data_IF_855583820310
#
_entry.id   IF_855583820310
#
_cell.length_a   1.000
_cell.length_b   1.000
_cell.length_c   1.000
_cell.angle_alpha   90.00
_cell.angle_beta   90.00
_cell.angle_gamma   90.00
#
_symmetry.space_group_name_H-M   'P 1'
#
loop_
_entity.id
_entity.type
_entity.pdbx_description
1 polymer ?
#
# COMPACT_ATOMS: atom_id res chain seq x y z
N UNK A 1 3.91 -7.53 15.67
CA UNK A 1 4.56 -6.78 14.05
C UNK A 1 5.76 -6.77 13.95
N UNK A 2 6.17 -7.33 13.37
CA UNK A 2 7.45 -7.58 12.55
C UNK A 2 7.49 -6.78 11.19
N UNK A 3 8.84 -5.77 11.12
CA UNK A 3 8.45 -5.11 9.88
C UNK A 3 9.87 -4.65 9.56
N UNK A 4 10.44 -4.63 8.58
CA UNK A 4 11.76 -3.99 7.88
C UNK A 4 11.35 -2.40 7.18
N UNK A 5 12.47 -1.56 7.83
CA UNK A 5 12.45 -0.12 7.32
C UNK A 5 13.57 0.25 6.88
N UNK A 6 14.02 0.94 5.72
CA UNK A 6 15.08 1.14 5.04
C UNK A 6 15.13 2.35 4.65
N UNK A 7 15.81 3.48 4.87
CA UNK A 7 15.98 4.47 4.75
C UNK A 7 16.77 4.97 3.34
N UNK A 8 16.51 6.08 2.47
CA UNK A 8 17.16 6.30 1.38
C UNK A 8 17.83 4.72 0.22
N UNK A 9 16.48 4.76 -0.08
CA UNK A 9 16.49 3.12 -0.68
C UNK A 9 17.41 3.60 -2.32
N UNK A 10 17.02 4.65 -2.50
CA UNK A 10 17.81 4.81 -3.62
C UNK A 10 18.07 5.89 -3.65
N UNK A 11 18.88 6.19 -4.80
CA UNK A 11 19.98 7.93 -4.83
C UNK A 11 19.26 8.98 -5.02
N UNK A 12 19.26 10.29 -5.01
CA UNK A 12 18.24 11.12 -4.48
C UNK A 12 18.02 11.73 -5.93
N UNK A 13 19.19 11.71 -6.92
CA UNK A 13 18.69 12.32 -8.57
C UNK A 13 17.56 11.34 -8.86
N UNK A 14 17.87 9.97 -8.51
CA UNK A 14 16.41 8.84 -9.07
C UNK A 14 15.72 8.84 -8.58
N UNK A 15 14.97 9.30 -7.54
CA UNK A 15 13.85 9.25 -6.51
C UNK A 15 13.39 10.80 -6.83
N UNK A 16 14.06 12.21 -7.34
CA UNK A 16 13.41 12.95 -7.67
C UNK A 16 13.05 12.75 -9.41
N UNK A 17 13.67 12.39 -10.10
CA UNK A 17 12.87 12.00 -11.32
C UNK A 17 11.58 11.23 -11.23
N UNK A 18 11.56 10.35 -10.49
CA UNK A 18 10.24 9.43 -10.68
C UNK A 18 8.96 10.29 -10.14
N UNK A 19 9.36 10.85 -8.75
CA UNK A 19 8.33 11.85 -8.73
C UNK A 19 8.13 12.94 -8.94
N UNK A 20 8.85 13.33 -10.29
CA UNK A 20 8.51 14.54 -11.49
C UNK A 20 8.17 13.81 -12.12
N UNK A 21 7.86 12.50 -12.31
CA UNK A 21 7.25 11.63 -13.42
C UNK A 21 5.60 11.55 -12.68
N UNK A 22 5.58 11.54 -11.62
CA UNK A 22 4.46 11.18 -11.00
C UNK A 22 3.40 12.06 -10.70
N UNK A 23 4.18 13.63 -10.69
CA UNK A 23 3.21 14.55 -10.47
C UNK A 23 2.30 15.26 -11.63
N UNK A 24 2.10 14.75 -12.63
CA UNK A 24 1.32 14.95 -13.54
C UNK A 24 1.95 16.03 -14.54
N UNK A 25 3.61 16.63 -14.60
CA UNK A 25 3.94 17.58 -15.54
C UNK A 25 4.12 16.68 -16.75
N UNK A 26 4.53 15.17 -17.10
CA UNK A 26 4.71 14.27 -17.70
C UNK A 26 3.81 13.65 -18.90
N UNK A 27 2.68 13.49 -18.21
CA UNK A 27 1.39 12.66 -18.97
C UNK A 27 1.27 11.65 -18.14
N UNK A 28 1.65 11.55 -17.40
CA UNK A 28 1.78 10.39 -15.99
C UNK A 28 0.56 9.91 -16.09
N UNK A 29 -0.30 8.55 -16.59
CA UNK A 29 -1.34 8.41 -16.20
C UNK A 29 -2.25 7.65 -15.16
N UNK A 30 -2.86 8.53 -14.62
CA UNK A 30 -3.37 8.25 -13.41
C UNK A 30 -5.05 8.52 -13.27
N UNK A 31 -5.50 7.10 -12.94
CA UNK A 31 -6.47 6.30 -12.92
C UNK A 31 -7.60 6.89 -11.85
N UNK A 32 -9.02 7.23 -12.05
CA UNK A 32 -9.43 7.99 -11.03
C UNK A 32 -10.34 6.59 -10.09
N UNK A 33 -10.28 6.74 -8.90
CA UNK A 33 -11.20 5.69 -8.13
C UNK A 33 -12.04 6.66 -7.58
N UNK A 34 -13.49 6.22 -7.73
CA UNK A 34 -14.57 6.30 -7.83
C UNK A 34 -14.90 5.66 -6.31
N UNK A 35 -14.25 4.53 -5.95
CA UNK A 35 -14.84 4.19 -4.39
C UNK A 35 -13.48 4.40 -3.39
N UNK A 36 -13.35 4.11 -2.39
CA UNK A 36 -12.64 4.15 -1.44
C UNK A 36 -11.46 3.87 -1.96
N UNK A 37 -10.13 4.24 -1.32
CA UNK A 37 -8.82 3.88 -1.90
C UNK A 37 -8.71 2.59 -1.49
N UNK A 38 -8.90 2.38 -0.38
CA UNK A 38 -8.61 1.00 0.45
C UNK A 38 -9.42 0.09 0.30
N UNK A 39 -10.68 -0.03 -0.94
CA UNK A 39 -11.49 -0.54 -1.03
C UNK A 39 -11.14 -1.04 -3.17
N UNK A 40 -10.60 0.23 -3.54
CA UNK A 40 -10.35 -0.80 -5.04
C UNK A 40 -8.84 -1.02 -5.81
N UNK A 41 -8.25 -1.59 -4.30
CA UNK A 41 -7.20 -2.27 -3.88
C UNK A 41 -7.24 -3.63 -4.60
N UNK A 42 -8.63 -4.23 -4.03
CA UNK A 42 -8.78 -5.41 -4.20
C UNK A 42 -9.68 -5.89 -5.76
N UNK A 43 -9.05 -5.64 -6.89
CA UNK A 43 -9.61 -5.84 -8.19
C UNK A 43 -10.60 -7.07 -8.15
N UNK A 44 -10.78 -7.39 -7.14
CA UNK A 44 -12.45 -8.27 -6.85
C UNK A 44 -12.92 -7.54 -6.08
N UNK A 45 -13.72 -7.00 -6.61
CA UNK A 45 -15.34 -6.89 -6.23
C UNK A 45 -15.97 -8.36 -6.27
N UNK A 46 -15.76 -8.69 -4.52
CA UNK A 46 -16.55 -9.16 -3.98
C UNK A 46 -18.43 -9.38 -4.41
N UNK A 47 -18.81 -9.49 -5.08
CA UNK A 47 -19.96 -9.18 -5.81
C UNK A 47 -20.84 -8.65 -4.76
N UNK A 48 -21.89 -7.77 -5.30
CA UNK A 48 -23.10 -7.01 -5.03
C UNK A 48 -23.02 -6.76 -3.24
N UNK A 49 -21.91 -7.13 -2.86
CA UNK A 49 -21.34 -6.82 -1.45
C UNK A 49 -21.24 -5.37 -1.13
N UNK A 50 -22.23 -4.33 -1.45
CA UNK A 50 -22.39 -2.86 -1.04
C UNK A 50 -21.15 -2.16 -0.04
N UNK A 51 -20.28 -1.64 0.00
CA UNK A 51 -19.64 -0.76 1.35
C UNK A 51 -20.61 -0.50 1.96
N UNK A 52 -20.80 -1.78 3.10
CA UNK A 52 -21.49 -1.69 4.13
C UNK A 52 -21.27 -0.19 4.72
N UNK A 53 -22.28 0.95 4.16
CA UNK A 53 -22.59 2.09 4.97
C UNK A 53 -21.39 2.78 5.86
N UNK A 54 -20.24 2.67 4.82
CA UNK A 54 -19.34 3.72 5.35
C UNK A 54 -20.14 5.24 4.29
N UNK A 55 -20.61 6.45 4.94
CA UNK A 55 -20.90 7.62 4.86
C UNK A 55 -19.93 7.46 3.61
N UNK A 56 -20.67 8.30 2.19
CA UNK A 56 -20.49 9.06 0.99
C UNK A 56 -18.89 10.01 1.04
N UNK A 57 -18.94 11.24 2.49
CA UNK A 57 -18.23 11.66 2.77
C UNK A 57 -17.01 11.17 3.79
N UNK A 58 -17.03 9.74 4.09
CA UNK A 58 -16.09 9.01 4.60
C UNK A 58 -15.09 8.77 3.51
N UNK A 59 -15.45 8.39 2.31
CA UNK A 59 -14.53 7.78 1.20
C UNK A 59 -13.41 8.07 1.05
N UNK A 60 -12.63 7.59 0.89
CA UNK A 60 -10.97 8.49 0.50
C UNK A 60 -11.14 8.21 -1.14
N UNK A 61 -10.98 9.47 -1.82
CA UNK A 61 -10.63 9.63 -3.49
C UNK A 61 -9.73 9.69 -3.66
N UNK A 62 -9.06 9.02 -4.34
CA UNK A 62 -7.65 9.18 -5.09
C UNK A 62 -7.69 8.66 -6.45
N UNK A 63 -6.54 8.37 -6.96
CA UNK A 63 -5.77 7.84 -7.44
C UNK A 63 -4.68 6.63 -7.68
N UNK A 64 -5.22 5.40 -8.87
CA UNK A 64 -4.12 4.61 -8.85
C UNK A 64 -3.05 4.26 -10.49
N UNK A 65 -2.40 4.41 -10.40
CA UNK A 65 -1.86 3.50 -11.73
C UNK A 65 -1.09 1.88 -11.19
N UNK A 66 -1.76 0.87 -11.93
CA UNK A 66 -0.76 -0.32 -11.55
C UNK A 66 0.52 -0.46 -12.76
N UNK A 67 1.61 -0.61 -12.31
CA UNK A 67 2.58 -1.09 -12.93
C UNK A 67 2.38 -2.38 -13.71
N UNK A 68 2.88 -3.22 -12.29
CA UNK A 68 2.25 -4.80 -12.45
C UNK A 68 1.00 -5.36 -11.93
N UNK A 69 0.66 -6.21 -12.24
CA UNK A 69 0.12 -7.91 -11.33
C UNK A 69 -0.10 -8.90 -11.86
N UNK A 70 -0.69 -9.99 -11.28
CA UNK A 70 -0.51 -11.56 -11.46
C UNK A 70 -1.72 -11.37 -12.84
N UNK A 71 -2.53 -10.73 -13.20
CA UNK A 71 -3.30 -10.71 -14.02
C UNK A 71 -2.72 -10.50 -15.40
N UNK A 72 -1.33 -10.29 -15.40
CA UNK A 72 -0.60 -9.70 -16.68
C UNK A 72 -0.94 -8.54 -17.15
N UNK A 73 -1.44 -7.77 -16.08
CA UNK A 73 -0.93 -6.10 -16.41
C UNK A 73 -0.09 -5.64 -16.26
N UNK A 74 0.82 -5.00 -17.27
CA UNK A 74 2.09 -4.32 -17.44
C UNK A 74 1.74 -3.02 -17.95
N UNK A 75 2.56 -2.04 -17.31
CA UNK A 75 2.58 -0.98 -17.66
C UNK A 75 3.49 -0.91 -18.85
N UNK A 76 3.77 0.03 -19.46
CA UNK A 76 4.40 1.07 -20.30
C UNK A 76 5.49 1.51 -19.44
N UNK A 77 5.22 2.00 -18.41
CA UNK A 77 5.80 2.73 -17.43
C UNK A 77 6.46 1.95 -16.87
N UNK A 78 6.43 0.48 -16.05
CA UNK A 78 7.35 -0.64 -15.59
C UNK A 78 8.53 -0.15 -15.51
N UNK A 79 9.22 0.13 -17.08
CA UNK A 79 10.66 -0.19 -17.28
C UNK A 79 11.17 1.14 -16.58
N UNK A 80 10.35 2.25 -15.92
CA UNK A 80 11.39 3.07 -15.25
C UNK A 80 11.17 3.36 -13.99
N UNK A 81 10.44 1.84 -13.49
CA UNK A 81 10.39 1.48 -12.18
C UNK A 81 11.05 0.51 -11.76
N UNK A 82 11.38 -0.40 -12.74
CA UNK A 82 12.16 -1.67 -12.26
C UNK A 82 14.29 -1.76 -11.42
N UNK A 83 14.23 -0.33 -11.68
CA UNK A 83 15.76 0.00 -10.55
C UNK A 83 15.53 -0.01 -8.93
N UNK A 84 13.90 0.20 -9.02
CA UNK A 84 12.99 0.50 -7.92
C UNK A 84 12.79 -1.16 -7.35
N UNK A 85 12.15 -1.86 -8.01
CA UNK A 85 12.67 -3.28 -7.64
C UNK A 85 13.39 -4.05 -7.04
N UNK A 86 14.56 -3.20 -8.23
CA UNK A 86 15.41 -4.18 -7.75
C UNK A 86 16.81 -3.93 -6.61
N UNK A 87 16.21 -2.62 -5.91
CA UNK A 87 16.92 -1.84 -4.98
C UNK A 87 15.73 -2.72 -3.99
N UNK A 88 14.28 -2.43 -3.38
CA UNK A 88 13.78 -3.59 -2.54
C UNK A 88 14.02 -4.77 -2.80
N UNK A 89 14.54 -5.69 -3.64
CA UNK A 89 14.90 -6.80 -3.89
C UNK A 89 16.62 -6.77 -2.45
N UNK A 90 17.24 -5.97 -3.53
CA UNK A 90 18.75 -6.05 -2.51
C UNK A 90 18.48 -5.20 -1.28
N UNK A 91 17.68 -5.09 -0.76
CA UNK A 91 17.22 -4.56 0.59
C UNK A 91 16.84 -5.89 1.31
N UNK A 92 15.76 -6.62 0.63
CA UNK A 92 15.56 -7.08 1.50
C UNK A 92 16.52 -8.85 1.71
N UNK A 93 16.53 -9.41 3.01
CA UNK A 93 17.02 -10.78 3.50
C UNK A 93 17.11 -11.85 2.42
N UNK A 94 16.17 -11.98 1.52
CA UNK A 94 16.31 -13.43 0.12
C UNK A 94 15.15 -12.71 -0.63
N UNK A 95 15.64 -13.92 -1.69
CA UNK A 95 14.53 -13.20 -3.04
C UNK A 95 13.16 -13.28 -2.70
N UNK A 96 12.50 -12.49 -3.45
CA UNK A 96 11.06 -12.12 -3.85
C UNK A 96 10.43 -12.00 -5.40
N UNK A 97 9.03 -12.41 -4.94
CA UNK A 97 8.50 -12.61 -6.69
C UNK A 97 7.51 -10.97 -6.33
N UNK A 98 7.28 -10.15 -7.38
CA UNK A 98 6.44 -9.44 -7.21
C UNK A 98 5.42 -10.01 -7.46
N UNK A 99 4.25 -9.79 -6.63
CA UNK A 99 2.97 -9.96 -7.32
C UNK A 99 1.78 -8.71 -8.01
N UNK A 100 2.55 -7.50 -7.26
CA UNK A 100 1.47 -6.47 -7.78
C UNK A 100 2.41 -5.12 -7.37
N UNK A 101 2.78 -4.38 -8.04
CA UNK A 101 3.03 -3.21 -8.14
C UNK A 101 2.37 -2.14 -8.35
N UNK A 102 1.98 -1.22 -7.49
CA UNK A 102 1.14 -0.01 -7.90
C UNK A 102 1.21 0.95 -7.17
N UNK A 103 1.37 2.37 -7.82
CA UNK A 103 1.42 3.65 -7.20
C UNK A 103 -0.26 4.36 -6.88
N UNK A 104 -0.36 4.47 -5.82
CA UNK A 104 -1.47 4.91 -5.00
C UNK A 104 -1.41 6.57 -4.96
N UNK A 105 -2.16 7.54 -5.21
CA UNK A 105 -2.27 8.89 -5.21
C UNK A 105 -3.55 9.31 -4.30
N UNK A 106 -3.21 9.90 -3.20
CA UNK A 106 -4.89 10.71 -2.29
C UNK A 106 -4.37 11.98 -2.11
N UNK A 107 -5.65 12.13 -2.06
CA UNK A 107 -5.66 13.99 -2.09
C UNK A 107 -5.79 14.58 -0.35
N UNK A 108 -5.77 15.40 -0.01
CA UNK A 108 -5.87 16.18 1.16
C UNK A 108 -7.41 16.54 1.06
N UNK A 109 -8.59 16.17 1.95
CA UNK A 109 -9.67 16.30 1.94
C UNK A 109 -10.56 16.97 3.17
N UNK A 110 -9.32 17.41 3.80
CA UNK A 110 -9.28 18.40 5.01
C UNK A 110 -10.09 17.17 6.19
N UNK A 111 -9.56 15.73 6.27
CA UNK A 111 -9.99 14.64 7.23
C UNK A 111 -8.41 14.42 7.96
N UNK A 112 -8.86 13.93 9.38
CA UNK A 112 -7.53 13.86 10.44
C UNK A 112 -7.48 12.35 10.38
N UNK A 113 -8.55 11.51 10.43
CA UNK A 113 -8.59 10.40 10.45
C UNK A 113 -8.02 9.60 9.72
N UNK A 114 -7.83 7.95 9.56
CA UNK A 114 -7.28 6.96 8.78
C UNK A 114 -8.57 6.63 7.80
N UNK A 115 -7.92 5.77 6.47
CA UNK A 115 -9.23 5.35 5.56
C UNK A 115 -9.42 4.01 6.81
N UNK A 116 -10.78 2.92 5.81
CA UNK A 116 -10.48 1.56 6.68
C UNK A 116 -9.40 0.85 6.22
N UNK A 117 -9.99 0.33 7.67
CA UNK A 117 -8.60 -0.54 7.81
C UNK A 117 -8.82 -1.87 7.24
N UNK A 118 -7.70 -2.62 6.34
CA UNK A 118 -7.66 -3.57 5.49
C UNK A 118 -6.37 -4.22 5.67
N UNK A 119 -6.54 -5.48 4.63
CA UNK A 119 -5.25 -6.26 3.90
C UNK A 119 -5.21 -6.27 2.63
N UNK A 120 -3.87 -6.35 2.01
CA UNK A 120 -3.87 -6.15 0.57
C UNK A 120 -4.17 -6.80 -0.04
N UNK A 121 -4.40 -8.55 0.82
CA UNK A 121 -4.43 -9.70 -0.45
C UNK A 121 -5.74 -10.70 0.67
N UNK A 122 -6.31 -11.47 0.34
CA UNK A 122 -6.53 -12.89 1.22
C UNK A 122 -5.47 -14.34 1.49
N UNK A 123 -4.74 -13.71 0.22
CA UNK A 123 -3.83 -14.56 -0.03
C UNK A 123 -1.85 -14.73 0.58
N UNK A 124 -1.55 -15.39 1.23
CA UNK A 124 -0.39 -14.99 1.84
C UNK A 124 0.62 -13.82 1.15
N UNK A 125 1.17 -13.15 1.34
CA UNK A 125 1.91 -12.45 0.73
C UNK A 125 2.97 -11.23 1.99
N UNK A 126 4.11 -10.75 1.40
CA UNK A 126 4.48 -9.73 1.98
C UNK A 126 3.84 -8.25 1.39
N UNK A 127 4.16 -7.34 1.98
CA UNK A 127 3.55 -6.23 1.81
C UNK A 127 4.59 -4.78 1.77
N UNK A 128 4.55 -3.86 1.01
CA UNK A 128 5.83 -2.99 1.46
C UNK A 128 5.22 -1.69 0.51
N UNK A 129 5.58 -0.42 1.16
CA UNK A 129 5.42 0.72 1.22
C UNK A 129 6.34 1.39 0.72
N UNK A 130 7.08 2.21 -0.54
CA UNK A 130 7.75 2.95 -0.48
C UNK A 130 7.32 4.42 -0.64
N UNK A 131 7.93 5.54 -0.06
CA UNK A 131 7.43 7.05 -0.13
C UNK A 131 8.32 7.59 -0.78
N UNK A 132 7.76 8.54 -1.73
CA UNK A 132 8.47 9.24 -2.92
C UNK A 132 8.55 10.43 -2.59
N UNK A 133 7.92 11.13 -1.57
CA UNK A 133 7.63 12.58 -0.89
C UNK A 133 7.76 12.50 0.27
N UNK A 134 8.00 13.42 1.30
CA UNK A 134 7.76 13.90 2.88
C UNK A 134 6.13 14.44 2.69
N UNK A 135 5.30 14.12 3.38
CA UNK A 135 4.07 14.76 3.64
C UNK A 135 3.21 14.10 4.87
N UNK A 136 2.42 14.50 5.24
CA UNK A 136 1.52 13.97 6.30
C UNK A 136 -0.06 12.97 5.45
N UNK A 137 -0.29 12.37 6.27
CA UNK A 137 -0.81 11.12 6.07
C UNK A 137 -0.43 9.90 6.36
N UNK A 138 0.21 9.72 7.84
CA UNK A 138 0.57 8.34 8.07
C UNK A 138 -0.36 7.00 7.24
N UNK A 139 1.12 6.03 7.64
CA UNK A 139 -0.10 4.80 7.41
C UNK A 139 -0.33 4.03 8.60
N UNK A 140 -1.28 3.55 8.85
CA UNK A 140 -1.24 3.39 10.22
C UNK A 140 -1.38 1.76 10.58
N UNK A 141 -0.66 1.06 11.76
CA UNK A 141 -0.93 -0.54 11.85
C UNK A 141 -2.01 -0.74 13.04
N UNK A 142 -2.66 -1.62 12.94
CA UNK A 142 -3.79 -1.99 14.13
C UNK A 142 -2.61 -3.13 14.70
N UNK A 143 -3.45 -3.57 15.52
CA UNK A 143 -3.11 -5.05 16.67
C UNK A 143 -4.03 -6.24 16.28
N UNK A 144 -4.73 -5.81 15.53
CA UNK A 144 -5.61 -7.05 14.65
C UNK A 144 -4.58 -7.22 13.51
N UNK A 145 -4.48 -8.72 13.52
CA UNK A 145 -4.28 -9.82 12.37
C UNK A 145 -5.15 -10.31 11.66
N UNK A 146 -5.10 -10.62 9.96
CA UNK A 146 -5.95 -11.63 9.69
C UNK A 146 -5.37 -12.60 9.42
N UNK A 147 -5.76 -13.43 10.18
CA UNK A 147 -4.97 -15.30 10.36
C UNK A 147 -5.67 -16.17 9.43
N UNK A 148 -4.73 -16.34 7.95
CA UNK A 148 -5.36 -17.12 7.84
C UNK A 148 -5.37 -18.80 8.14
N UNK A 149 -4.69 -19.08 8.67
CA UNK A 149 -4.98 -20.30 10.13
C UNK A 149 -6.27 -20.06 11.08
N UNK A 150 -7.35 -19.20 11.03
CA UNK A 150 -7.89 -18.76 11.73
C UNK A 150 -9.00 -20.20 12.17
N UNK A 151 -9.21 -20.66 10.72
CA UNK A 151 -10.32 -21.93 10.99
C UNK A 151 -11.53 -21.21 10.14
N UNK A 152 -11.51 -20.01 9.93
CA UNK A 152 -12.26 -19.28 9.36
C UNK A 152 -12.33 -19.08 7.74
N UNK A 153 -13.49 -19.40 7.23
CA UNK A 153 -13.15 -19.22 5.75
C UNK A 153 -13.13 -17.36 4.72
N UNK A 154 -13.06 -17.43 3.91
CA UNK A 154 -12.34 -15.93 3.29
C UNK A 154 -13.79 -15.16 3.87
N UNK A 155 -14.80 -15.43 3.42
CA UNK A 155 -16.18 -14.48 3.49
C UNK A 155 -16.07 -14.49 4.96
N UNK A 156 -16.06 -14.97 6.02
CA UNK A 156 -15.94 -15.31 7.39
C UNK A 156 -14.88 -14.26 7.86
N UNK A 157 -13.64 -13.75 7.54
CA UNK A 157 -12.21 -13.44 7.67
C UNK A 157 -13.13 -11.76 7.21
N UNK A 158 -13.18 -12.05 6.12
CA UNK A 158 -13.18 -10.53 5.27
C UNK A 158 -14.69 -10.15 6.52
N UNK A 159 -15.12 -10.19 6.59
CA UNK A 159 -16.62 -10.15 7.71
C UNK A 159 -16.32 -9.61 9.04
N UNK A 160 -15.29 -10.42 9.13
CA UNK A 160 -14.80 -10.03 10.68
C UNK A 160 -13.66 -8.49 10.59
N UNK A 161 -13.31 -8.98 9.71
CA UNK A 161 -12.35 -7.44 9.08
C UNK A 161 -13.16 -6.15 8.79
N UNK A 162 -14.12 -6.14 9.05
CA UNK A 162 -15.24 -5.14 8.88
C UNK A 162 -16.12 -4.98 9.73
N UNK A 163 -16.28 -5.77 10.63
CA UNK A 163 -16.99 -5.61 12.23
C UNK A 163 -16.52 -5.41 13.31
N UNK A 164 -15.11 -5.44 13.29
CA UNK A 164 -14.32 -5.87 14.50
C UNK A 164 -13.64 -3.85 14.88
N UNK A 165 -13.27 -4.09 16.50
CA UNK A 165 -12.87 -2.49 16.41
C UNK A 165 -11.42 -3.09 16.24
N UNK A 166 -10.47 -1.85 16.04
CA UNK A 166 -9.57 -1.78 15.67
C UNK A 166 -8.44 -1.00 16.90
N UNK A 167 -7.65 -1.46 16.84
CA UNK A 167 -6.70 -0.71 18.26
C UNK A 167 -5.37 -0.34 16.93
N UNK A 168 -5.21 1.54 17.33
CA UNK A 168 -3.64 1.68 16.60
C UNK A 168 -2.66 0.83 17.29
N UNK A 169 -1.56 0.35 16.86
CA UNK A 169 -0.85 0.01 17.24
C UNK A 169 0.92 0.65 16.64
N UNK A 170 0.88 1.06 15.83
CA UNK A 170 1.81 1.55 15.13
C UNK A 170 1.22 2.96 14.19
N UNK A 171 1.99 4.20 13.82
CA UNK A 171 2.14 4.75 12.42
C UNK A 171 3.46 4.96 11.89
N UNK A 172 3.32 5.10 10.90
CA UNK A 172 4.38 5.20 9.86
C UNK A 172 4.57 6.51 9.11
N UNK A 173 5.17 7.97 9.13
CA UNK A 173 5.18 8.63 8.37
C UNK A 173 5.71 8.40 7.06
N UNK A 174 5.39 9.07 6.41
CA UNK A 174 5.38 9.22 4.83
C UNK A 174 6.54 9.78 5.23
N UNK A 175 7.91 9.40 4.38
CA UNK A 175 9.25 9.91 4.52
C UNK A 175 9.95 9.72 3.44
N UNK A 176 10.80 10.98 2.52
CA UNK A 176 11.06 10.54 1.19
C UNK A 176 11.91 9.62 1.03
N UNK A 177 11.87 8.70 0.34
CA UNK A 177 12.89 7.77 0.02
C UNK A 177 12.66 6.55 1.41
N UNK A 178 11.97 6.45 1.99
CA UNK A 178 11.90 5.09 2.91
C UNK A 178 11.00 4.53 2.36
N UNK A 179 11.51 2.99 2.57
CA UNK A 179 10.80 1.41 2.38
C UNK A 179 10.28 1.02 3.42
N UNK A 180 9.08 0.61 4.01
CA UNK A 180 8.72 0.14 5.01
C UNK A 180 7.74 -1.10 4.38
N UNK A 181 8.54 -2.36 5.28
CA UNK A 181 7.80 -4.05 4.66
C UNK A 181 7.36 -4.66 5.96
N UNK A 182 6.42 -5.38 5.58
CA UNK A 182 5.39 -5.95 6.62
C UNK A 182 4.95 -6.74 5.88
N UNK A 183 4.21 -8.05 6.94
CA UNK A 183 3.53 -9.13 6.95
C UNK A 183 2.00 -8.67 6.32
N UNK A 184 2.23 -8.85 5.01
CA UNK A 184 0.63 -8.81 4.23
C UNK A 184 -1.07 -8.81 4.70
N UNK A 185 -1.02 -10.04 5.95
CA UNK A 185 -2.10 -10.05 7.16
C UNK A 185 -1.93 -9.19 8.03
N UNK A 186 -1.06 -8.15 7.93
CA UNK A 186 -1.31 -7.00 8.83
C UNK A 186 -2.51 -5.86 8.94
N UNK A 187 -3.23 -5.88 9.21
CA UNK A 187 -4.44 -4.62 9.38
C UNK A 187 -3.24 -3.53 8.74
N UNK A 188 -3.88 -2.46 8.32
CA UNK A 188 -3.27 -1.76 8.13
C UNK A 188 -4.51 -0.30 7.53
N UNK A 189 -4.47 0.96 7.07
CA UNK A 189 -4.79 1.84 6.57
C UNK A 189 -4.01 3.03 6.46
N UNK A 190 -4.19 3.43 5.19
CA UNK A 190 -3.25 4.91 4.80
C UNK A 190 -4.39 6.35 5.35
N UNK A 191 -4.17 7.61 5.75
CA UNK A 191 -4.52 8.36 5.94
C UNK A 191 -3.80 9.72 4.96
N UNK A 192 -5.00 10.11 4.65
CA UNK A 192 -5.09 11.33 3.63
C UNK A 192 -4.33 12.24 4.19
N UNK A 193 -3.33 12.95 3.59
CA UNK A 193 -2.50 14.33 3.62
C UNK A 193 -3.20 15.40 4.24
N UNK A 194 -3.13 15.92 5.26
CA UNK A 194 -3.51 17.21 5.43
C UNK A 194 -2.67 18.43 5.67
N UNK A 195 -3.35 19.54 6.35
CA UNK A 195 -2.07 20.86 6.25
C UNK A 195 -1.95 21.27 5.06
N UNK A 196 -0.94 21.66 5.32
CA UNK A 196 0.04 22.14 3.39
C UNK A 196 0.16 21.16 2.95
N UNK A 197 -0.10 19.96 2.57
CA UNK A 197 0.19 18.83 1.81
C UNK A 197 -1.17 18.34 1.18
N UNK A 198 -0.42 19.09 -0.22
CA UNK A 198 -2.27 18.79 -0.98
C UNK A 198 -2.21 17.13 -1.39
N UNK A 199 -1.29 16.27 -1.61
CA UNK A 199 -1.14 14.85 -1.94
C UNK A 199 0.05 14.16 -1.39
N UNK A 200 -0.79 12.95 -1.28
CA UNK A 200 0.38 11.63 -0.78
C UNK A 200 0.46 10.73 -1.84
N UNK A 201 1.58 10.87 -2.44
CA UNK A 201 1.81 9.28 -3.76
C UNK A 201 2.74 8.61 -2.56
N UNK A 202 2.42 7.02 -2.83
CA UNK A 202 3.19 6.13 -2.64
C UNK A 202 3.31 4.67 -3.40
N UNK A 203 4.05 4.19 -3.22
CA UNK A 203 4.12 2.46 -4.04
C UNK A 203 4.11 1.51 -3.34
N UNK A 204 3.45 0.76 -3.56
CA UNK A 204 2.77 0.02 -2.74
C UNK A 204 2.94 -1.24 -3.72
N UNK A 205 3.74 -2.30 -3.25
CA UNK A 205 4.62 -3.40 -3.69
C UNK A 205 3.60 -5.01 -2.84
N UNK A 206 3.42 -5.96 -3.38
CA UNK A 206 2.94 -7.39 -2.55
C UNK A 206 3.86 -8.36 -3.49
N UNK A 207 4.28 -9.44 -2.72
CA UNK A 207 5.42 -10.28 -3.25
C UNK A 207 5.28 -11.46 -2.00
N UNK A 208 5.80 -12.65 -2.45
CA UNK A 208 5.92 -13.73 -2.32
C UNK A 208 7.58 -13.77 -1.99
N UNK A 209 7.80 -14.76 -1.07
CA UNK A 209 8.77 -15.15 -0.96
C UNK A 209 8.86 -16.78 -0.28
N UNK A 210 10.15 -17.27 0.01
CA UNK A 210 10.03 -18.40 -0.19
C UNK A 210 10.87 -18.98 1.47
N UNK A 211 11.34 -17.83 1.66
CA UNK A 211 12.07 -17.51 3.08
C UNK A 211 10.72 -16.40 3.76
N UNK A 212 11.41 -16.67 5.21
CA UNK A 212 10.55 -15.33 6.34
C UNK A 212 11.85 -14.14 6.21
N UNK A 213 11.00 -13.16 5.42
CA UNK A 213 12.08 -12.36 5.26
C UNK A 213 12.16 -11.25 6.47
N UNK A 214 11.49 -12.06 7.99
CA UNK A 214 11.86 -11.55 9.06
C UNK A 214 12.60 -12.22 9.80
N UNK A 215 13.18 -13.44 9.10
CA UNK A 215 13.65 -14.07 10.28
C UNK A 215 15.45 -13.37 10.23
N UNK A 216 15.77 -13.62 11.87
CA UNK A 216 17.13 -12.99 11.49
C UNK A 216 18.07 -13.56 10.69
N UNK A 217 18.99 -13.14 9.69
CA UNK A 217 20.21 -13.97 8.96
C UNK A 217 20.93 -14.17 10.72
N UNK A 218 21.24 -15.24 10.71
CA UNK A 218 22.19 -15.88 11.28
C UNK A 218 23.51 -15.83 10.78
#
# INVERSE_FOLDING_TARGET
MKYIQVENLLTPTYLSRLFDQVKGMNGFPWYFLSDDVSYSTNGFMFGDTKLLDMPEDEKAIGFTHVLLDQEGVESPWLSHWLPVLDSVQDALPCPVQFLRVRLALQLNNGKMHHNAPHTDSEKDHYAALFYLHDCTGDTVFFDQYDDPNSGLNIDERWYKGRTQSYTERLRVKPEANKLFVFDGHQYHASSNPNGEHKFRVALNLNFLSDDDIFAAKV
#
